data_IF_062998905248
#
_entry.id   IF_062998905248
#
_cell.length_a   1.000
_cell.length_b   1.000
_cell.length_c   1.000
_cell.angle_alpha   90.00
_cell.angle_beta   90.00
_cell.angle_gamma   90.00
#
_symmetry.space_group_name_H-M   'P 1'
#
loop_
_entity.id
_entity.type
_entity.pdbx_description
1 polymer ?
#
# COMPACT_ATOMS: atom_id res chain seq x y z
N UNK A 1 12.73 3.75 1.82
CA UNK A 1 12.99 2.51 2.86
C UNK A 1 12.12 1.37 3.01
N UNK A 2 12.52 0.33 3.42
CA UNK A 2 11.04 -0.24 3.41
C UNK A 2 10.25 -0.08 5.23
N UNK A 3 9.28 -0.36 5.54
CA UNK A 3 8.21 -0.12 6.77
C UNK A 3 7.33 -1.11 6.81
N UNK A 4 6.97 -1.83 8.09
CA UNK A 4 6.51 -2.32 8.46
C UNK A 4 4.88 -1.49 8.94
N UNK A 5 3.79 -2.30 8.34
CA UNK A 5 2.29 -1.37 8.70
C UNK A 5 1.64 -2.51 9.65
N UNK A 6 1.08 -2.33 10.47
CA UNK A 6 -0.19 -3.29 11.17
C UNK A 6 -1.08 -3.00 10.73
N UNK A 7 -2.06 -3.75 11.22
CA UNK A 7 -3.43 -3.96 11.02
C UNK A 7 -4.05 -2.59 11.35
N UNK A 8 -5.06 -2.17 9.96
CA UNK A 8 -5.83 -0.92 10.09
C UNK A 8 -5.06 0.40 10.04
N UNK A 9 -3.86 0.43 9.71
CA UNK A 9 -2.30 1.34 9.32
C UNK A 9 -2.83 2.02 8.02
N UNK A 10 -3.28 3.80 8.18
CA UNK A 10 -3.86 4.34 7.50
C UNK A 10 -2.61 5.31 7.09
N UNK A 11 -2.01 5.61 5.78
CA UNK A 11 -0.77 6.15 5.37
C UNK A 11 -1.24 7.07 4.36
N UNK A 12 -1.35 8.37 4.56
CA UNK A 12 -1.05 8.93 2.92
C UNK A 12 0.34 9.42 2.26
N UNK A 13 0.88 8.69 2.17
CA UNK A 13 2.30 9.08 1.08
C UNK A 13 2.73 10.38 0.94
N UNK A 14 3.85 10.86 1.67
CA UNK A 14 4.70 12.04 1.01
C UNK A 14 4.31 12.59 -0.53
N UNK A 15 3.66 13.71 -0.64
CA UNK A 15 3.83 14.20 -1.94
C UNK A 15 4.88 14.30 -3.10
N UNK A 16 5.80 13.55 -2.55
CA UNK A 16 6.97 13.35 -3.53
C UNK A 16 7.32 11.46 -4.01
N UNK A 17 6.32 11.39 -3.98
CA UNK A 17 6.32 9.62 -3.70
C UNK A 17 5.52 9.02 -4.84
N UNK A 18 6.25 8.76 -5.84
CA UNK A 18 6.20 8.62 -7.27
C UNK A 18 5.62 7.16 -7.25
N UNK A 19 6.01 6.31 -6.78
CA UNK A 19 5.54 4.68 -6.35
C UNK A 19 5.15 4.37 -5.08
N UNK A 20 4.60 3.36 -4.77
CA UNK A 20 5.09 2.39 -3.33
C UNK A 20 5.23 0.68 -3.78
N UNK A 21 5.88 0.15 -3.25
CA UNK A 21 6.34 -1.02 -3.60
C UNK A 21 5.85 -1.85 -2.64
N UNK A 22 5.20 -2.91 -2.90
CA UNK A 22 4.58 -3.67 -1.79
C UNK A 22 5.10 -5.18 -1.61
N UNK A 23 5.91 -5.46 -0.89
CA UNK A 23 6.26 -7.37 -0.79
C UNK A 23 5.55 -7.97 -0.24
N UNK A 24 4.89 -8.52 -1.24
CA UNK A 24 3.78 -9.76 -0.91
C UNK A 24 4.19 -11.17 -0.24
N UNK A 25 5.96 -11.29 -0.17
CA UNK A 25 6.30 -12.43 -0.39
C UNK A 25 5.71 -13.13 1.07
N UNK A 26 5.71 -12.33 2.15
CA UNK A 26 6.23 -12.64 3.58
C UNK A 26 5.29 -12.15 4.41
N UNK A 27 3.63 -11.17 3.77
CA UNK A 27 2.76 -10.20 4.55
C UNK A 27 1.84 -11.22 4.38
N UNK A 28 1.07 -11.23 5.33
CA UNK A 28 -0.19 -11.94 5.86
C UNK A 28 -1.82 -10.79 5.02
N UNK A 29 -0.65 -9.60 5.09
CA UNK A 29 -2.24 -8.40 4.41
C UNK A 29 -2.28 -8.26 3.52
N UNK A 30 -2.94 -7.55 3.11
CA UNK A 30 -3.67 -6.88 2.13
C UNK A 30 -3.48 -4.96 2.09
N UNK A 31 -3.12 -4.39 1.16
CA UNK A 31 -2.79 -2.92 0.91
C UNK A 31 -4.57 -2.56 -0.06
N UNK A 32 -4.89 -2.12 0.94
CA UNK A 32 -6.19 -1.32 -0.28
C UNK A 32 -6.03 0.53 -0.58
N UNK A 33 -6.21 1.21 -1.66
CA UNK A 33 -5.77 2.00 -2.00
C UNK A 33 -6.70 2.87 -1.85
N UNK A 34 -7.03 4.15 -1.49
CA UNK A 34 -8.48 4.97 -1.25
C UNK A 34 -7.79 6.27 -2.23
N UNK A 35 -9.11 7.01 -2.26
CA UNK A 35 -9.02 8.57 -2.74
C UNK A 35 -8.93 9.66 -1.24
N UNK A 36 -8.17 10.14 -0.93
CA UNK A 36 -8.24 10.46 0.76
C UNK A 36 -9.00 11.43 0.72
N UNK A 37 -9.65 12.27 -0.11
CA UNK A 37 -10.58 13.37 0.09
C UNK A 37 -12.30 12.52 0.14
N UNK A 38 -12.43 11.48 -0.39
CA UNK A 38 -13.64 11.10 -0.35
C UNK A 38 -13.85 9.30 0.04
N UNK A 39 -12.32 8.50 0.61
CA UNK A 39 -12.95 7.55 0.91
C UNK A 39 -13.26 6.94 -0.58
N UNK A 40 -13.10 6.91 -1.43
CA UNK A 40 -13.15 6.04 -3.08
C UNK A 40 -12.31 5.02 -3.06
N UNK A 41 -12.90 3.67 -2.85
CA UNK A 41 -11.42 2.53 -3.35
C UNK A 41 -11.56 3.04 -4.85
N UNK A 42 -9.90 2.89 -4.90
CA UNK A 42 -9.18 2.26 -6.20
C UNK A 42 -8.82 0.84 -6.16
N UNK A 43 -8.21 0.51 -5.76
CA UNK A 43 -7.43 -1.11 -5.93
C UNK A 43 -6.84 -1.30 -4.42
N UNK A 44 -6.31 -3.00 -4.86
CA UNK A 44 -5.76 -3.60 -3.89
C UNK A 44 -4.56 -3.99 -4.04
N UNK A 45 -3.67 -4.17 -3.34
CA UNK A 45 -2.33 -5.31 -3.65
C UNK A 45 -2.19 -6.18 -2.57
N UNK A 46 -3.15 -7.59 -2.79
CA UNK A 46 -3.14 -8.98 -1.90
C UNK A 46 -2.34 -9.85 -2.19
N UNK A 47 -3.10 -11.46 -1.40
CA UNK A 47 -2.16 -12.46 -1.70
C UNK A 47 -2.42 -13.12 -2.80
N UNK A 48 -3.08 -12.00 -4.26
CA UNK A 48 -2.93 -12.37 -5.36
C UNK A 48 -1.70 -12.45 -5.92
N UNK A 49 -0.90 -11.71 -5.25
CA UNK A 49 0.53 -11.46 -5.83
C UNK A 49 1.67 -11.93 -4.90
N UNK A 50 1.06 -13.49 -4.29
CA UNK A 50 2.34 -13.64 -3.54
C UNK A 50 3.30 -14.47 -4.10
N UNK A 51 4.41 -14.49 -3.08
CA UNK A 51 5.90 -14.49 -3.26
C UNK A 51 6.47 -13.66 -4.30
N UNK A 52 5.69 -12.15 -4.75
CA UNK A 52 6.26 -11.26 -5.53
C UNK A 52 6.35 -9.82 -4.80
N UNK A 53 6.99 -8.79 -5.62
CA UNK A 53 6.93 -7.66 -5.16
C UNK A 53 6.74 -6.62 -6.26
N UNK A 54 5.07 -6.00 -5.81
CA UNK A 54 4.17 -5.79 -6.45
C UNK A 54 4.71 -3.90 -6.79
N UNK A 55 4.79 -3.06 -7.68
CA UNK A 55 5.47 -1.93 -7.34
C UNK A 55 3.78 -0.73 -8.52
N UNK A 56 3.30 -0.15 -7.38
CA UNK A 56 1.83 0.30 -7.74
C UNK A 56 2.68 2.08 -7.92
N UNK A 57 2.56 2.73 -9.07
CA UNK A 57 2.79 3.67 -9.60
C UNK A 57 1.84 4.78 -8.60
N UNK A 58 2.58 5.52 -7.86
CA UNK A 58 1.80 6.64 -6.98
C UNK A 58 1.23 8.02 -7.92
N UNK A 59 -0.20 8.42 -7.25
CA UNK A 59 -0.51 9.86 -7.63
C UNK A 59 -0.85 10.23 -6.31
N UNK A 60 -0.69 11.78 -6.08
CA UNK A 60 -1.20 12.87 -5.02
C UNK A 60 -2.44 12.27 -4.93
N UNK A 61 -2.48 12.38 -3.89
CA UNK A 61 -4.64 12.58 -3.60
C UNK A 61 -4.67 10.95 -3.21
N UNK A 62 -4.08 10.17 -3.09
CA UNK A 62 -4.38 8.81 -2.49
C UNK A 62 -3.79 8.45 -1.09
N UNK A 63 -4.17 7.86 -0.58
CA UNK A 63 -4.10 6.90 0.62
C UNK A 63 -4.07 5.28 0.38
N UNK A 64 -3.40 5.17 1.68
CA UNK A 64 -3.43 3.29 1.63
C UNK A 64 -3.66 2.96 2.24
N UNK A 65 -4.69 1.90 3.01
CA UNK A 65 -4.82 1.15 4.15
C UNK A 65 -4.42 -0.42 3.94
N UNK A 66 -3.78 -1.15 5.05
CA UNK A 66 -3.45 -1.81 5.78
C UNK A 66 -4.03 -2.81 5.98
N UNK A 67 -4.46 -4.01 6.05
CA UNK A 67 -5.78 -4.96 6.31
C UNK A 67 -4.54 -6.47 6.75
N UNK A 68 -4.20 -6.32 7.95
CA UNK A 68 -3.23 -7.23 8.53
C UNK A 68 -1.95 -6.96 8.65
N UNK A 69 -0.50 -7.27 8.38
CA UNK A 69 0.33 -6.87 8.11
C UNK A 69 0.72 -6.62 7.04
N UNK A 70 1.50 -5.09 6.36
CA UNK A 70 1.84 -4.96 5.46
C UNK A 70 3.55 -4.25 5.80
N UNK A 71 4.42 -5.14 4.24
CA UNK A 71 5.88 -4.44 3.91
C UNK A 71 6.10 -3.54 2.61
N UNK A 72 6.24 -2.64 3.03
CA UNK A 72 6.11 -1.45 1.97
C UNK A 72 7.00 -0.47 1.94
N UNK A 73 7.66 -0.39 0.88
CA UNK A 73 8.57 0.76 0.55
C UNK A 73 8.27 2.16 -0.40
N UNK A 74 8.11 3.01 0.49
CA UNK A 74 8.12 4.40 -0.49
C UNK A 74 8.78 4.95 -1.19
N UNK A 75 8.82 5.33 -2.57
CA UNK A 75 9.80 5.61 -3.66
C UNK A 75 9.45 7.21 -4.25
#
# INVERSE_FOLDING_TARGET
TWKDYGDLSEVTPPNDTIAILVQVRNTSGVVYIYVTETDDYKDRVGQDYSGQTVIVPWKQGLKFVCYGTCRIGLV
#
